data_IF_919270490471
#
_entry.id   IF_919270490471
#
_cell.length_a   1.000
_cell.length_b   1.000
_cell.length_c   1.000
_cell.angle_alpha   90.00
_cell.angle_beta   90.00
_cell.angle_gamma   90.00
#
_symmetry.space_group_name_H-M   'P 1'
#
loop_
_entity.id
_entity.type
_entity.pdbx_description
1 polymer ?
#
# COMPACT_ATOMS: atom_id res chain seq x y z
N UNK A 1 1.88 -12.47 -16.14
CA UNK A 1 0.81 -11.88 -15.04
C UNK A 1 0.14 -13.10 -13.98
N UNK A 2 -0.17 -12.52 -13.03
CA UNK A 2 -0.89 -14.00 -12.21
C UNK A 2 -2.34 -13.21 -12.21
N UNK A 3 -3.22 -14.16 -12.94
CA UNK A 3 -4.11 -14.09 -13.25
C UNK A 3 -5.05 -14.43 -12.05
N UNK A 4 -6.00 -13.84 -11.03
CA UNK A 4 -6.82 -14.00 -9.95
C UNK A 4 -7.85 -15.28 -10.53
N UNK A 5 -8.36 -16.00 -9.82
CA UNK A 5 -9.40 -17.06 -10.03
C UNK A 5 -10.39 -16.52 -10.96
N UNK A 6 -10.77 -15.52 -10.74
CA UNK A 6 -12.09 -14.93 -10.96
C UNK A 6 -12.46 -14.65 -12.73
N UNK A 7 -10.51 -14.66 -13.36
CA UNK A 7 -10.56 -14.31 -14.56
C UNK A 7 -9.94 -13.09 -15.09
N UNK A 8 -9.07 -12.65 -14.50
CA UNK A 8 -9.08 -11.42 -14.31
C UNK A 8 -7.80 -11.15 -13.78
N UNK A 9 -7.28 -9.72 -14.21
CA UNK A 9 -5.93 -8.94 -12.96
C UNK A 9 -6.97 -9.11 -11.43
N UNK A 10 -6.59 -8.70 -10.69
CA UNK A 10 -7.25 -8.60 -8.93
C UNK A 10 -6.91 -6.96 -9.09
N UNK A 11 -7.75 -6.25 -8.45
CA UNK A 11 -7.74 -4.63 -8.72
C UNK A 11 -6.46 -4.40 -7.53
N UNK A 12 -6.32 -3.08 -7.25
CA UNK A 12 -5.42 -2.70 -6.35
C UNK A 12 -5.62 -3.15 -5.43
N UNK A 13 -7.14 -2.27 -5.11
CA UNK A 13 -7.85 -2.32 -3.87
C UNK A 13 -7.97 -3.84 -3.07
N UNK A 14 -8.11 -4.53 -4.19
CA UNK A 14 -7.94 -6.11 -3.43
C UNK A 14 -7.01 -6.45 -3.19
N UNK A 15 -5.45 -6.22 -3.51
CA UNK A 15 -4.33 -6.71 -3.57
C UNK A 15 -3.91 -6.06 -1.94
N UNK A 16 -4.00 -4.75 -1.92
CA UNK A 16 -3.90 -3.89 -0.57
C UNK A 16 -4.37 -4.00 0.19
N UNK A 17 -5.72 -4.83 0.76
CA UNK A 17 -6.51 -5.70 1.50
C UNK A 17 -6.34 -6.76 2.07
N UNK A 18 -5.88 -7.49 0.81
CA UNK A 18 -4.81 -9.11 1.12
C UNK A 18 -3.46 -8.31 2.09
N UNK A 19 -2.89 -7.87 1.41
CA UNK A 19 -1.86 -7.32 1.90
C UNK A 19 -1.45 -7.13 3.37
N UNK A 20 -2.12 -5.77 3.48
CA UNK A 20 -2.70 -5.51 5.13
C UNK A 20 -3.00 -6.78 6.26
N UNK A 21 -4.15 -7.60 5.12
CA UNK A 21 -4.93 -8.65 6.29
C UNK A 21 -3.64 -9.39 6.43
N UNK A 22 -2.62 -9.35 5.85
CA UNK A 22 -1.27 -10.84 6.17
C UNK A 22 -0.30 -9.85 7.18
N UNK A 23 -0.25 -8.08 6.61
CA UNK A 23 0.46 -8.03 7.57
C UNK A 23 -0.13 -7.92 9.18
N UNK A 24 -1.30 -7.52 9.20
CA UNK A 24 -1.99 -7.51 10.57
C UNK A 24 -2.43 -8.86 11.26
N UNK A 25 -1.68 -9.89 10.38
CA UNK A 25 -2.41 -11.17 11.22
C UNK A 25 -0.67 -11.90 11.92
N UNK A 26 0.17 -11.20 11.24
CA UNK A 26 1.37 -11.72 11.53
C UNK A 26 2.10 -10.39 12.28
N UNK A 27 1.17 -9.40 13.07
CA UNK A 27 2.21 -8.60 13.58
C UNK A 27 3.03 -8.47 15.12
N UNK A 28 2.69 -9.92 15.62
CA UNK A 28 3.65 -10.16 16.22
C UNK A 28 4.87 -11.04 16.34
N UNK A 29 5.54 -11.54 14.47
CA UNK A 29 6.31 -11.53 13.94
C UNK A 29 6.95 -11.04 13.02
N UNK A 30 6.32 -10.06 12.91
CA UNK A 30 5.96 -9.19 11.54
C UNK A 30 6.22 -7.37 11.46
N UNK A 31 7.15 -7.13 11.23
CA UNK A 31 7.24 -5.77 11.65
C UNK A 31 7.41 -4.77 10.01
N UNK A 32 6.07 -4.65 9.78
CA UNK A 32 5.57 -4.20 7.99
C UNK A 32 5.00 -2.65 8.32
N UNK A 33 5.39 -1.54 7.72
CA UNK A 33 5.32 -0.64 7.07
C UNK A 33 5.40 -0.67 5.52
N UNK A 34 4.20 -0.74 5.71
CA UNK A 34 4.14 -1.40 3.24
C UNK A 34 3.55 0.08 2.87
N UNK A 35 4.06 0.24 1.96
CA UNK A 35 3.19 1.08 0.34
C UNK A 35 3.05 0.24 -0.69
N UNK A 36 1.30 0.01 -0.44
CA UNK A 36 1.24 -0.52 -2.12
C UNK A 36 0.49 0.44 -3.16
N UNK A 37 1.04 0.23 -4.56
CA UNK A 37 1.17 1.27 -5.34
C UNK A 37 0.15 -0.04 -6.74
N UNK A 38 -0.83 0.82 -7.47
CA UNK A 38 -0.59 0.06 -8.91
C UNK A 38 -1.83 0.91 -9.61
N UNK A 39 -2.03 0.41 -10.76
CA UNK A 39 -2.78 0.78 -11.50
C UNK A 39 -3.57 -0.60 -12.20
N UNK A 40 -5.31 -0.06 -12.00
CA UNK A 40 -6.51 -1.12 -12.79
C UNK A 40 -7.50 -0.40 -13.53
N UNK A 41 -7.71 -0.83 -13.78
CA UNK A 41 -9.08 -0.08 -15.10
C UNK A 41 -10.19 0.84 -13.93
N UNK A 42 -10.63 0.16 -13.27
CA UNK A 42 -11.47 0.35 -12.21
C UNK A 42 -11.37 1.45 -11.09
N UNK A 43 -10.43 1.37 -10.93
CA UNK A 43 -9.30 2.60 -9.72
C UNK A 43 -8.70 3.65 -10.49
N UNK A 44 -8.33 3.28 -11.73
CA UNK A 44 -7.16 3.67 -11.98
C UNK A 44 -5.56 3.93 -11.23
N UNK A 45 -5.07 4.60 -11.00
CA UNK A 45 -3.52 5.02 -10.37
C UNK A 45 -3.82 4.95 -8.90
N UNK A 46 -3.53 3.89 -8.29
CA UNK A 46 -3.81 4.02 -6.54
C UNK A 46 -2.64 3.81 -5.96
N UNK A 47 -2.61 4.12 -4.44
CA UNK A 47 -1.59 4.36 -3.79
C UNK A 47 -1.83 4.21 -2.19
N UNK A 48 -1.96 3.12 -1.37
CA UNK A 48 -2.14 3.23 -0.13
C UNK A 48 -1.13 2.66 0.73
N UNK A 49 -1.06 3.71 2.08
CA UNK A 49 -0.47 3.29 2.68
C UNK A 49 -0.56 2.23 3.88
N UNK A 50 0.28 1.54 4.57
CA UNK A 50 -0.08 0.32 5.67
C UNK A 50 0.76 1.09 6.58
N UNK A 51 1.03 1.68 7.54
CA UNK A 51 1.75 1.50 8.98
C UNK A 51 2.00 0.39 9.52
N UNK A 52 2.97 0.60 10.52
CA UNK A 52 2.88 -0.92 11.33
C UNK A 52 1.86 -1.21 12.15
N UNK A 53 0.89 -0.66 12.11
CA UNK A 53 -0.27 -0.37 13.01
C UNK A 53 -1.22 -1.65 12.39
N UNK A 54 -1.05 -1.53 10.76
CA UNK A 54 -1.98 -1.99 10.11
C UNK A 54 -2.87 -1.54 9.62
N UNK A 55 -3.07 0.05 9.98
CA UNK A 55 -4.51 0.34 9.05
C UNK A 55 -3.81 0.93 7.68
N UNK A 56 -5.33 0.37 6.61
CA UNK A 56 -4.79 0.62 5.45
C UNK A 56 -5.84 2.15 5.22
N UNK A 57 -5.17 2.85 4.20
CA UNK A 57 -5.02 4.04 3.71
C UNK A 57 -5.14 4.39 2.46
N UNK A 58 -5.89 4.68 1.52
CA UNK A 58 -5.48 5.53 0.28
C UNK A 58 -5.26 7.00 0.42
N UNK A 59 -3.63 7.42 -0.39
CA UNK A 59 -3.27 8.12 -0.21
C UNK A 59 -2.87 8.77 -1.47
N UNK A 60 -2.62 10.19 -1.70
CA UNK A 60 -2.23 10.71 -3.09
C UNK A 60 -0.58 10.16 -3.63
N UNK A 61 0.06 10.28 -2.33
CA UNK A 61 1.01 10.24 -2.42
C UNK A 61 1.82 9.29 -1.05
N UNK A 62 2.67 8.33 -1.26
CA UNK A 62 3.31 7.57 0.28
C UNK A 62 4.89 7.44 0.37
N UNK A 63 4.98 7.53 1.06
CA UNK A 63 6.72 7.41 1.95
C UNK A 63 6.97 6.58 3.02
N UNK A 64 7.51 6.08 2.92
CA UNK A 64 7.79 4.90 4.22
C UNK A 64 8.94 4.71 4.54
N UNK A 65 9.50 4.09 5.52
CA UNK A 65 10.72 3.59 6.26
C UNK A 65 11.65 4.72 6.86
N UNK A 66 12.85 4.61 7.23
CA UNK A 66 13.53 5.34 8.78
C UNK A 66 13.88 6.56 7.72
N UNK A 67 14.55 6.48 6.89
CA UNK A 67 14.75 7.76 6.12
C UNK A 67 13.78 8.77 5.23
N UNK A 68 12.38 7.66 5.33
CA UNK A 68 11.32 9.28 4.61
C UNK A 68 11.27 10.49 5.34
N UNK A 69 11.37 10.74 6.65
CA UNK A 69 11.43 12.20 7.46
C UNK A 69 12.32 13.34 6.27
N UNK A 70 13.79 12.78 6.23
CA UNK A 70 14.22 13.49 5.28
C UNK A 70 13.68 14.14 4.30
N UNK A 71 13.01 13.57 3.42
CA UNK A 71 12.31 14.00 2.25
C UNK A 71 10.49 14.35 2.26
N UNK A 72 10.51 14.28 3.79
CA UNK A 72 8.67 14.77 3.78
C UNK A 72 8.37 15.85 3.71
N UNK A 73 9.33 17.02 3.82
CA UNK A 73 8.77 18.68 3.71
C UNK A 73 9.00 18.58 1.98
N UNK A 74 10.17 17.92 1.38
CA UNK A 74 10.16 18.09 0.43
C UNK A 74 8.84 17.35 -1.00
N UNK A 75 8.04 16.63 -0.34
CA UNK A 75 7.27 15.69 -0.95
C UNK A 75 5.88 15.94 -0.61
N UNK A 76 5.57 16.89 0.76
CA UNK A 76 4.41 18.01 0.94
C UNK A 76 4.54 18.71 0.05
N UNK A 77 5.27 19.51 -0.16
CA UNK A 77 5.76 21.04 -1.12
C UNK A 77 5.13 20.90 -2.44
N UNK A 78 5.79 18.94 -3.09
CA UNK A 78 5.54 19.31 -4.58
C UNK A 78 4.89 18.47 -5.17
N UNK A 79 4.48 17.46 -4.21
CA UNK A 79 3.27 16.61 -4.76
C UNK A 79 1.83 17.02 -4.06
#
# INVERSE_FOLDING_TARGET
>A
MLEGELGGQASVATIAKLVATMNYQNKDVLVGALVIAGYDEEGQGQVYGCPIGGTLSQEAWAIDGSGSTYIWGFCDANF
#
